data_IF_365999695050
#
_entry.id   IF_365999695050
#
_cell.length_a   1.000
_cell.length_b   1.000
_cell.length_c   1.000
_cell.angle_alpha   90.00
_cell.angle_beta   90.00
_cell.angle_gamma   90.00
#
_symmetry.space_group_name_H-M   'P 1'
#
loop_
_entity.id
_entity.type
_entity.pdbx_description
1 polymer ?
#
# COMPACT_ATOMS: atom_id res chain seq x y z
N UNK A 1 -17.24 6.18 -21.47
CA UNK A 1 -16.52 6.22 -20.42
C UNK A 1 -16.22 5.48 -19.11
N UNK A 2 -15.94 4.17 -18.86
CA UNK A 2 -16.23 3.46 -17.47
C UNK A 2 -14.88 3.91 -16.97
N UNK A 3 -14.98 4.46 -15.54
CA UNK A 3 -14.06 5.42 -14.46
C UNK A 3 -13.23 4.13 -14.30
N UNK A 4 -12.30 4.06 -14.64
CA UNK A 4 -11.43 2.33 -14.21
C UNK A 4 -11.55 2.31 -12.55
N UNK A 5 -12.27 1.31 -12.07
CA UNK A 5 -12.34 1.01 -10.75
C UNK A 5 -11.80 0.28 -10.47
N UNK A 6 -10.63 0.81 -9.72
CA UNK A 6 -9.42 0.20 -9.22
C UNK A 6 -9.19 -0.55 -8.56
N UNK A 7 -9.35 -2.12 -8.61
CA UNK A 7 -9.44 -3.44 -7.61
C UNK A 7 -8.57 -3.39 -6.19
N UNK A 8 -9.03 -3.79 -5.00
CA UNK A 8 -7.89 -4.03 -4.17
C UNK A 8 -6.89 -5.02 -4.73
N UNK A 9 -7.01 -5.63 -5.81
CA UNK A 9 -5.89 -6.78 -6.10
C UNK A 9 -4.79 -5.57 -7.02
N UNK A 10 -5.37 -4.69 -7.79
CA UNK A 10 -4.67 -4.15 -8.61
C UNK A 10 -3.52 -2.62 -7.83
N UNK A 11 -4.64 -2.84 -6.56
CA UNK A 11 -3.01 -1.82 -5.48
C UNK A 11 -2.41 -3.04 -4.78
N UNK A 12 -2.96 -3.78 -4.70
CA UNK A 12 -2.01 -5.27 -4.01
C UNK A 12 -0.67 -5.11 -5.02
N UNK A 13 -0.88 -5.75 -6.28
CA UNK A 13 0.23 -6.06 -7.52
C UNK A 13 0.95 -4.31 -7.45
N UNK A 14 0.63 -3.07 -7.37
CA UNK A 14 1.16 -2.16 -7.47
C UNK A 14 2.09 -1.78 -6.07
N UNK A 15 1.53 -2.05 -4.40
CA UNK A 15 2.19 -1.53 -3.76
C UNK A 15 3.60 -2.68 -3.45
N UNK A 16 3.30 -3.66 -4.15
CA UNK A 16 4.41 -5.24 -3.54
C UNK A 16 5.07 -5.11 -5.27
N UNK A 17 5.19 -4.70 -6.26
CA UNK A 17 5.63 -4.10 -7.40
C UNK A 17 6.79 -3.06 -6.98
N UNK A 18 6.14 -1.88 -6.30
CA UNK A 18 7.10 -1.07 -5.17
C UNK A 18 7.91 -1.29 -4.70
N UNK A 19 7.63 -2.45 -3.78
CA UNK A 19 8.46 -2.71 -2.39
C UNK A 19 9.81 -3.78 -3.50
N UNK A 20 9.01 -4.61 -4.45
CA UNK A 20 10.52 -5.05 -4.96
C UNK A 20 12.23 -3.83 -5.90
N UNK A 21 11.44 -2.56 -5.72
CA UNK A 21 12.07 -2.21 -6.49
C UNK A 21 13.13 -0.82 -5.26
N UNK A 22 12.42 -0.98 -3.98
CA UNK A 22 12.99 -0.51 -2.85
C UNK A 22 14.34 -0.96 -2.00
N UNK A 23 15.53 -0.78 -1.71
CA UNK A 23 16.23 -1.24 -0.56
C UNK A 23 15.74 -1.51 0.28
N UNK A 24 14.83 -0.33 0.92
CA UNK A 24 14.34 -0.53 2.25
C UNK A 24 12.72 -0.43 2.01
N UNK A 25 12.48 -1.01 3.50
CA UNK A 25 10.88 -0.73 3.88
C UNK A 25 10.47 1.02 4.20
N UNK A 26 11.74 1.41 4.52
CA UNK A 26 11.91 3.26 4.42
C UNK A 26 11.51 3.92 3.55
N UNK A 27 12.12 3.34 2.49
CA UNK A 27 12.04 3.96 1.27
C UNK A 27 10.47 3.62 0.34
N UNK A 28 9.98 2.11 0.42
CA UNK A 28 8.96 1.77 0.32
C UNK A 28 7.93 2.35 0.79
N UNK A 29 7.36 2.45 1.92
CA UNK A 29 6.80 3.45 2.26
C UNK A 29 6.81 5.21 2.61
N UNK A 30 7.88 5.74 2.51
CA UNK A 30 8.24 6.81 1.79
C UNK A 30 8.02 6.87 0.11
N UNK A 31 7.79 6.33 -0.34
CA UNK A 31 7.17 6.55 -1.94
C UNK A 31 5.69 6.06 -1.82
N UNK A 32 5.13 5.56 -0.93
CA UNK A 32 3.51 5.15 -0.87
C UNK A 32 2.55 6.19 -0.30
N UNK A 33 3.49 6.66 0.60
CA UNK A 33 3.06 7.90 0.95
C UNK A 33 2.80 9.24 -0.23
N UNK A 34 3.95 8.67 -1.29
CA UNK A 34 3.86 9.65 -2.21
C UNK A 34 2.18 9.35 -3.17
N UNK A 35 1.90 7.98 -3.00
CA UNK A 35 0.61 7.74 -3.41
C UNK A 35 -0.37 8.29 -2.79
N UNK A 36 -0.36 8.55 -1.31
CA UNK A 36 -1.21 8.41 -0.72
C UNK A 36 -1.87 7.10 0.51
N UNK A 37 -1.37 6.15 0.54
CA UNK A 37 -1.18 5.13 0.95
C UNK A 37 0.10 5.05 2.32
N UNK A 38 -0.15 4.25 3.22
CA UNK A 38 0.40 4.18 4.13
C UNK A 38 0.50 2.71 5.07
N UNK A 39 1.69 2.19 5.07
CA UNK A 39 2.06 0.82 5.67
C UNK A 39 1.93 0.55 6.95
N UNK A 40 0.70 0.51 8.20
CA UNK A 40 0.78 0.13 9.39
C UNK A 40 1.08 -1.47 9.54
N UNK A 41 2.20 -1.81 10.71
CA UNK A 41 2.51 -2.93 11.34
C UNK A 41 1.13 -3.40 12.74
N UNK A 42 0.55 -4.07 12.49
CA UNK A 42 -0.24 -4.37 13.63
C UNK A 42 0.49 -5.47 14.45
N UNK A 43 -0.31 -6.20 15.60
CA UNK A 43 -0.15 -7.53 16.05
C UNK A 43 -0.91 -8.30 14.52
N UNK A 44 -1.43 -7.99 14.03
CA UNK A 44 -1.64 -9.13 12.95
C UNK A 44 -0.80 -8.81 11.67
N UNK A 45 0.23 -8.41 11.56
CA UNK A 45 1.28 -8.19 10.89
C UNK A 45 0.99 -6.72 9.61
N UNK A 46 1.49 -6.79 8.29
CA UNK A 46 1.21 -5.81 8.17
C UNK A 46 -0.17 -4.91 7.19
N UNK A 47 -0.25 -3.81 7.54
CA UNK A 47 -1.52 -3.06 7.13
C UNK A 47 -1.82 -2.43 6.25
N UNK A 48 -1.75 -2.24 4.74
CA UNK A 48 -2.21 -1.03 4.10
C UNK A 48 -3.60 -0.46 3.82
N UNK A 49 -2.85 1.25 4.45
CA UNK A 49 -3.67 1.93 4.45
C UNK A 49 -4.32 2.97 3.79
N UNK A 50 -5.26 3.58 3.54
CA UNK A 50 -5.30 5.13 2.70
C UNK A 50 -4.87 6.59 3.27
N UNK A 51 -4.61 7.50 3.00
CA UNK A 51 -4.31 8.50 3.80
C UNK A 51 -5.47 9.38 3.20
N UNK A 52 -5.92 10.61 4.02
CA UNK A 52 -5.04 11.42 5.22
C UNK A 52 -5.55 10.59 6.54
N UNK A 53 -6.98 9.78 6.15
CA UNK A 53 -7.70 9.25 7.34
C UNK A 53 -7.32 7.82 7.92
N UNK A 54 -5.84 7.16 7.79
CA UNK A 54 -5.98 5.89 7.34
C UNK A 54 -6.66 4.43 7.77
N UNK A 55 -7.47 5.03 6.78
CA UNK A 55 -8.63 3.80 6.25
C UNK A 55 -7.74 2.65 5.49
N UNK A 56 -8.11 1.55 6.54
CA UNK A 56 -7.35 0.05 5.75
C UNK A 56 -8.22 -0.49 4.86
N UNK A 57 -7.32 -1.05 3.55
CA UNK A 57 -7.62 -1.16 2.73
C UNK A 57 -7.46 -2.92 2.59
N UNK A 58 -6.06 -3.40 2.72
CA UNK A 58 -6.02 -4.81 3.07
C UNK A 58 -4.38 -4.87 3.80
N UNK A 59 -4.84 -6.61 4.05
CA UNK A 59 -3.24 -6.93 4.52
C UNK A 59 -2.57 -7.28 3.27
N UNK A 60 -0.99 -7.39 3.92
CA UNK A 60 0.02 -7.25 3.44
C UNK A 60 0.30 -8.83 4.16
N UNK A 61 0.95 -9.19 2.77
CA UNK A 61 1.98 -10.93 2.77
C UNK A 61 3.31 -10.28 2.90
N UNK A 62 4.16 -9.91 3.73
CA UNK A 62 5.44 -9.47 3.65
C UNK A 62 6.58 -10.04 4.43
#
# INVERSE_FOLDING_TARGET
>A
MDRTKTTTDDILHFVMDERARCVSDREWRHRLRGYGYDIVTTGAGAMLTKLPHGREICPLDI
#
